data_IF_790556410679
#
_entry.id   IF_790556410679
#
_cell.length_a   1.000
_cell.length_b   1.000
_cell.length_c   1.000
_cell.angle_alpha   90.00
_cell.angle_beta   90.00
_cell.angle_gamma   90.00
#
_symmetry.space_group_name_H-M   'P 1'
#
loop_
_entity.id
_entity.type
_entity.pdbx_description
1 polymer ?
#
# COMPACT_ATOMS: atom_id res chain seq x y z
N UNK A 1 14.42 -2.26 -0.62
CA UNK A 1 13.32 -2.92 -0.15
C UNK A 1 13.72 -1.94 1.63
N UNK A 2 12.57 -1.70 2.53
CA UNK A 2 12.68 -0.81 3.60
C UNK A 2 11.61 -1.59 4.62
N UNK A 3 12.72 -1.64 5.34
CA UNK A 3 12.26 -2.28 6.85
C UNK A 3 11.57 -1.29 8.28
N UNK A 4 10.41 -1.61 8.58
CA UNK A 4 9.60 -0.83 9.73
C UNK A 4 9.02 -1.87 11.14
N UNK A 5 8.84 -0.99 12.02
CA UNK A 5 8.13 -1.93 13.02
C UNK A 5 6.77 -1.27 13.11
N UNK A 6 5.69 -2.25 13.79
CA UNK A 6 4.27 -2.11 13.54
C UNK A 6 3.95 -0.64 14.10
N UNK A 7 5.11 -0.27 15.56
CA UNK A 7 4.49 1.17 16.11
C UNK A 7 4.63 2.64 15.62
N UNK A 8 5.37 2.24 13.97
CA UNK A 8 5.48 2.87 13.23
C UNK A 8 4.17 3.60 12.59
N UNK A 9 3.91 4.95 12.22
CA UNK A 9 2.75 5.28 11.69
C UNK A 9 3.36 6.48 10.55
N UNK A 10 2.36 6.55 9.49
CA UNK A 10 2.39 7.41 8.41
C UNK A 10 1.63 9.03 8.98
N UNK A 11 2.63 9.80 9.00
CA UNK A 11 2.63 11.68 8.90
C UNK A 11 1.45 11.76 7.80
N UNK A 12 1.55 11.76 6.63
CA UNK A 12 1.05 12.43 5.80
C UNK A 12 0.26 11.21 4.92
N UNK A 13 -1.27 11.26 5.16
CA UNK A 13 -2.13 9.74 4.57
C UNK A 13 -2.99 9.90 5.93
N UNK A 14 -4.46 9.26 5.16
CA UNK A 14 -5.10 8.65 6.16
C UNK A 14 -4.79 7.27 6.35
N UNK A 15 -4.35 6.60 5.48
CA UNK A 15 -4.11 4.78 5.27
C UNK A 15 -2.57 5.06 5.03
N UNK A 16 -1.86 3.80 5.12
CA UNK A 16 -0.91 2.90 4.32
C UNK A 16 -0.71 1.95 4.62
N UNK A 17 0.02 0.71 3.54
CA UNK A 17 0.27 -1.09 3.41
C UNK A 17 1.34 -1.31 3.55
N UNK A 18 1.54 -2.53 4.11
CA UNK A 18 3.01 -2.71 4.12
C UNK A 18 2.24 -4.90 4.51
N UNK A 19 3.97 -5.30 3.81
CA UNK A 19 4.10 -6.58 4.47
C UNK A 19 4.34 -6.77 5.86
N UNK A 20 3.51 -7.54 6.60
CA UNK A 20 3.83 -8.35 8.01
C UNK A 20 4.88 -9.88 7.60
N UNK A 21 6.29 -9.41 7.69
CA UNK A 21 6.85 -10.70 7.14
C UNK A 21 7.82 -11.41 8.48
N UNK A 22 7.61 -10.75 9.83
CA UNK A 22 8.35 -11.31 10.85
C UNK A 22 6.95 -10.78 12.23
N UNK A 23 6.83 -11.90 13.05
CA UNK A 23 5.95 -11.53 14.39
C UNK A 23 4.59 -11.00 14.11
N UNK A 24 3.88 -10.47 15.19
CA UNK A 24 2.78 -10.14 14.75
C UNK A 24 2.90 -8.53 14.64
N UNK A 25 1.01 -7.90 14.54
CA UNK A 25 0.69 -6.70 14.25
C UNK A 25 0.11 -6.57 15.13
N UNK A 26 0.11 -5.37 16.13
CA UNK A 26 -0.89 -4.91 17.18
C UNK A 26 -1.27 -3.31 17.32
N UNK A 27 -1.00 -2.77 16.31
CA UNK A 27 -1.25 -1.28 16.25
C UNK A 27 -2.13 -0.92 15.13
N UNK A 28 -2.05 -2.10 14.05
CA UNK A 28 -2.76 -1.76 12.87
C UNK A 28 -2.38 -0.28 12.14
N UNK A 29 -1.48 0.51 12.28
CA UNK A 29 -1.25 1.37 11.31
C UNK A 29 -1.21 1.38 9.87
N UNK A 30 -1.13 0.06 9.58
CA UNK A 30 -0.38 0.11 8.04
C UNK A 30 -2.00 -1.55 7.91
N UNK A 31 -2.30 -1.19 6.66
CA UNK A 31 -2.94 -2.15 6.06
C UNK A 31 -2.26 -3.29 5.47
N UNK A 32 -2.52 -4.80 6.02
CA UNK A 32 -1.47 -5.86 5.01
C UNK A 32 -1.99 -6.33 4.29
N UNK A 33 -1.12 -6.23 3.25
CA UNK A 33 -1.04 -6.55 1.62
C UNK A 33 -0.96 -8.04 2.11
N UNK A 34 -1.49 -8.75 0.91
CA UNK A 34 -1.54 -10.00 1.14
C UNK A 34 0.24 -10.66 -0.26
N UNK A 35 0.99 -11.96 0.05
CA UNK A 35 2.13 -11.52 -0.53
C UNK A 35 1.44 -12.45 -1.66
N UNK A 36 2.15 -12.86 -2.99
CA UNK A 36 2.21 -13.50 -4.27
C UNK A 36 2.25 -15.40 -3.87
N UNK A 37 1.17 -16.01 -3.93
CA UNK A 37 1.37 -17.09 -4.25
C UNK A 37 2.48 -18.01 -5.69
N UNK A 38 2.22 -17.05 -6.45
CA UNK A 38 3.09 -17.47 -7.80
C UNK A 38 3.19 -16.15 -8.62
N UNK A 39 3.99 -16.06 -9.87
CA UNK A 39 4.73 -14.96 -10.39
C UNK A 39 3.27 -14.76 -11.74
N UNK A 40 3.08 -13.53 -11.61
CA UNK A 40 1.94 -13.32 -12.11
C UNK A 40 0.39 -13.82 -11.95
N UNK A 41 0.01 -14.30 -10.74
CA UNK A 41 -1.43 -14.77 -10.33
C UNK A 41 -1.78 -13.51 -10.33
N UNK A 42 -3.53 -14.06 -10.52
CA UNK A 42 -4.32 -12.93 -10.46
C UNK A 42 -4.74 -12.31 -9.45
N UNK A 43 -4.86 -13.40 -8.20
CA UNK A 43 -4.91 -12.23 -6.89
C UNK A 43 -4.20 -11.45 -6.35
N UNK A 44 -2.69 -11.94 -7.16
CA UNK A 44 -1.41 -10.75 -7.03
C UNK A 44 -1.33 -9.74 -7.43
N UNK A 45 -2.43 -10.14 -9.17
CA UNK A 45 -2.27 -9.01 -9.75
C UNK A 45 -3.46 -7.42 -9.36
N UNK A 46 -4.44 -8.28 -8.61
CA UNK A 46 -5.42 -7.44 -8.09
C UNK A 46 -5.00 -7.12 -6.85
N UNK A 47 -4.46 -7.81 -6.17
CA UNK A 47 -3.85 -6.71 -4.68
C UNK A 47 -2.76 -5.88 -5.26
N UNK A 48 -2.25 -6.32 -6.24
CA UNK A 48 -1.56 -5.00 -6.36
C UNK A 48 -2.37 -4.01 -7.00
N UNK A 49 -3.14 -4.12 -7.85
CA UNK A 49 -3.97 -2.96 -8.75
C UNK A 49 -4.93 -2.09 -6.93
N UNK A 50 -5.54 -2.91 -6.16
CA UNK A 50 -6.18 -2.22 -4.60
C UNK A 50 -4.89 -1.19 -4.42
N UNK A 51 -3.74 -1.84 -3.70
CA UNK A 51 -2.49 -1.02 -2.82
C UNK A 51 -2.24 0.21 -3.69
N UNK A 52 -2.27 -0.29 -5.29
CA UNK A 52 -1.88 1.45 -5.64
C UNK A 52 -2.94 2.58 -5.98
N UNK A 53 -4.21 1.74 -5.80
CA UNK A 53 -5.07 2.66 -5.65
C UNK A 53 -5.27 3.48 -4.37
N UNK A 54 -4.77 2.64 -3.16
CA UNK A 54 -4.68 2.83 -2.24
C UNK A 54 -3.91 4.12 -1.67
N UNK A 55 -2.63 3.67 -2.70
CA UNK A 55 -1.28 4.77 -2.15
C UNK A 55 -1.71 5.95 -3.24
N UNK A 56 -2.47 6.18 -4.43
CA UNK A 56 -2.66 7.40 -5.25
C UNK A 56 -3.49 8.06 -4.46
N UNK A 57 -4.23 7.72 -3.99
CA UNK A 57 -5.46 8.22 -2.59
C UNK A 57 -4.89 9.44 -1.79
N UNK A 58 -3.71 8.68 -1.26
CA UNK A 58 -2.85 9.54 -0.51
C UNK A 58 -2.24 10.83 -0.71
N UNK A 59 -1.42 9.95 -2.26
CA UNK A 59 -0.36 10.65 -2.65
C UNK A 59 -1.29 12.13 -3.30
N UNK A 60 -1.99 11.74 -3.89
CA UNK A 60 -3.03 13.31 -5.11
C UNK A 60 -3.97 13.82 -4.20
N UNK A 61 -4.19 13.79 -2.91
CA UNK A 61 -4.76 14.31 -1.70
C UNK A 61 -4.62 15.72 -1.91
N UNK A 62 -5.59 16.70 -2.36
CA UNK A 62 -5.42 18.00 -2.70
C UNK A 62 -4.62 18.71 -3.46
N UNK A 63 -3.68 17.79 -4.40
CA UNK A 63 -3.60 18.56 -5.59
C UNK A 63 -4.30 18.76 -6.53
N UNK A 64 -3.67 19.88 -7.63
CA UNK A 64 -4.46 20.32 -8.39
C UNK A 64 -4.12 19.75 -9.63
N UNK A 65 -3.36 19.03 -9.95
CA UNK A 65 -2.93 19.05 -11.33
C UNK A 65 -3.28 16.89 -11.68
N UNK A 66 -3.74 17.15 -12.56
CA UNK A 66 -3.33 15.72 -13.59
C UNK A 66 -2.14 14.81 -13.39
N UNK A 67 -2.45 13.64 -12.61
CA UNK A 67 -1.31 12.97 -12.65
C UNK A 67 -1.26 12.42 -14.57
N UNK A 68 0.33 12.16 -14.80
CA UNK A 68 0.72 11.79 -16.18
C UNK A 68 0.22 10.57 -16.48
N UNK A 69 0.31 9.71 -15.79
CA UNK A 69 0.14 8.03 -15.72
C UNK A 69 -1.46 7.73 -15.52
N UNK A 70 -2.39 8.24 -15.28
CA UNK A 70 -3.83 7.95 -15.05
C UNK A 70 -4.78 7.87 -16.45
N UNK A 71 -3.69 7.79 -17.32
CA UNK A 71 -4.46 7.58 -18.73
C UNK A 71 -3.96 6.38 -19.55
N UNK A 72 -4.32 4.95 -18.66
CA UNK A 72 -4.35 4.18 -19.76
C UNK A 72 -5.78 3.42 -19.52
#
# INVERSE_FOLDING_TARGET
VRYITPDVSQVNGDVDSAWLVRGSDTHGNFVLETPPVADMDDAARAEHARIMQLRQSVLYKGVAGQPAHTAV
#
